data_IF_134362250276
#
_entry.id   IF_134362250276
#
_cell.length_a   1.000
_cell.length_b   1.000
_cell.length_c   1.000
_cell.angle_alpha   90.00
_cell.angle_beta   90.00
_cell.angle_gamma   90.00
#
_symmetry.space_group_name_H-M   'P 1'
#
loop_
_entity.id
_entity.type
_entity.pdbx_description
1 polymer ?
#
# COMPACT_ATOMS: atom_id res chain seq x y z
N UNK A 1 16.48 -2.93 -61.91
CA UNK A 1 17.98 -3.14 -61.02
C UNK A 1 17.33 -2.56 -60.12
N UNK A 2 16.55 -2.53 -58.92
CA UNK A 2 15.85 -2.02 -57.71
C UNK A 2 17.28 -2.20 -56.77
N UNK A 3 18.19 -1.11 -56.50
CA UNK A 3 18.85 -1.03 -55.25
C UNK A 3 18.20 -1.39 -53.66
N UNK A 4 18.74 -2.28 -52.55
CA UNK A 4 18.05 -2.35 -51.64
C UNK A 4 18.58 -1.28 -50.67
N UNK A 5 17.68 -0.41 -49.74
CA UNK A 5 17.69 0.46 -49.44
C UNK A 5 18.68 -0.01 -47.97
N UNK A 6 19.76 1.09 -47.75
CA UNK A 6 20.27 0.48 -46.64
C UNK A 6 19.97 0.98 -45.30
N UNK A 7 19.54 -0.33 -44.26
CA UNK A 7 19.06 0.49 -42.96
C UNK A 7 20.56 1.30 -42.22
N UNK A 8 20.30 2.37 -42.12
CA UNK A 8 21.34 2.93 -40.86
C UNK A 8 21.30 2.60 -39.95
N UNK A 9 22.04 2.11 -39.36
CA UNK A 9 22.03 1.64 -37.74
C UNK A 9 22.57 3.04 -37.11
N UNK A 10 21.35 2.66 -35.97
CA UNK A 10 21.38 4.15 -35.44
C UNK A 10 22.32 3.77 -34.31
N UNK A 11 23.49 4.88 -34.21
CA UNK A 11 24.68 4.42 -33.06
C UNK A 11 24.47 4.43 -31.68
N UNK A 12 25.34 3.46 -31.22
CA UNK A 12 25.42 3.13 -29.94
C UNK A 12 24.88 4.48 -28.99
N UNK A 13 26.05 5.63 -29.29
CA UNK A 13 25.76 6.77 -28.60
C UNK A 13 24.24 7.59 -28.89
N UNK A 14 24.20 7.31 -29.71
CA UNK A 14 22.06 7.97 -30.06
C UNK A 14 21.67 7.18 -29.03
N UNK A 15 21.73 6.19 -28.85
CA UNK A 15 20.37 4.97 -28.23
C UNK A 15 20.87 5.76 -26.75
N UNK A 16 22.21 5.61 -26.22
CA UNK A 16 22.36 6.38 -25.03
C UNK A 16 21.77 7.57 -24.29
N UNK A 17 22.23 8.59 -25.35
CA UNK A 17 21.67 9.69 -25.32
C UNK A 17 20.09 9.62 -24.95
N UNK A 18 19.44 9.02 -26.25
CA UNK A 18 18.28 8.84 -25.88
C UNK A 18 17.87 8.83 -24.19
N UNK A 19 18.50 7.39 -23.85
CA UNK A 19 18.29 6.38 -22.73
C UNK A 19 18.16 7.54 -21.57
N UNK A 20 19.76 8.56 -21.65
CA UNK A 20 19.93 9.77 -20.95
C UNK A 20 18.46 10.39 -20.66
N UNK A 21 17.94 11.23 -21.79
CA UNK A 21 17.28 12.34 -22.04
C UNK A 21 16.06 11.50 -21.58
N UNK A 22 15.64 10.29 -21.32
CA UNK A 22 14.21 9.64 -20.95
C UNK A 22 14.18 9.70 -19.27
N UNK A 23 15.52 9.25 -19.02
CA UNK A 23 15.86 9.11 -17.29
C UNK A 23 15.81 10.42 -16.70
N UNK A 24 16.51 11.58 -17.24
CA UNK A 24 16.61 13.04 -17.37
C UNK A 24 14.98 13.59 -16.90
N UNK A 25 14.28 12.96 -17.83
CA UNK A 25 12.88 13.72 -18.01
C UNK A 25 11.91 12.74 -17.08
N UNK A 26 12.08 11.68 -16.55
CA UNK A 26 11.94 10.67 -15.67
C UNK A 26 12.14 10.98 -14.02
N UNK A 27 13.43 12.03 -14.04
CA UNK A 27 14.39 12.00 -12.67
C UNK A 27 13.33 13.74 -12.23
N UNK A 28 13.28 14.63 -13.61
CA UNK A 28 12.53 16.05 -13.01
C UNK A 28 11.01 16.15 -12.93
N UNK A 29 10.60 15.37 -13.64
CA UNK A 29 9.21 14.87 -13.80
C UNK A 29 8.72 14.40 -12.21
N UNK A 30 9.30 13.16 -11.41
CA UNK A 30 9.13 12.89 -10.34
C UNK A 30 10.08 14.05 -8.90
N UNK A 31 10.63 14.55 -9.44
CA UNK A 31 11.02 15.94 -8.21
C UNK A 31 10.04 17.27 -8.70
N UNK A 32 9.48 17.28 -9.58
CA UNK A 32 9.03 18.15 -10.00
C UNK A 32 7.26 17.62 -8.97
N UNK A 33 6.80 16.76 -9.10
CA UNK A 33 5.57 16.17 -8.23
C UNK A 33 6.08 16.13 -6.60
N UNK A 34 6.98 15.93 -6.21
CA UNK A 34 8.02 16.10 -4.79
C UNK A 34 8.05 17.26 -4.30
N UNK A 35 8.41 18.24 -5.29
CA UNK A 35 8.76 19.69 -4.74
C UNK A 35 6.97 20.09 -4.19
N UNK A 36 6.06 19.76 -5.49
CA UNK A 36 4.83 20.15 -5.63
C UNK A 36 3.77 19.92 -4.09
N UNK A 37 4.44 18.31 -3.49
CA UNK A 37 3.88 18.02 -2.73
C UNK A 37 4.48 18.43 -1.25
N UNK A 38 5.64 19.05 -1.30
CA UNK A 38 6.39 19.97 0.00
C UNK A 38 5.70 21.33 -0.22
N UNK A 39 5.10 22.04 -1.27
CA UNK A 39 4.37 23.53 -1.24
C UNK A 39 3.18 23.33 -0.99
N UNK A 40 2.77 22.30 -0.95
CA UNK A 40 1.21 22.60 -0.51
C UNK A 40 1.27 21.94 1.12
N UNK A 41 1.72 22.76 2.06
CA UNK A 41 0.64 22.06 3.47
C UNK A 41 -0.58 22.32 3.48
N UNK A 42 -0.86 21.95 2.30
CA UNK A 42 -2.35 21.59 2.26
C UNK A 42 -2.95 20.11 2.34
N UNK A 43 -2.94 19.59 3.28
CA UNK A 43 -3.70 17.83 2.89
C UNK A 43 -5.03 18.13 2.21
N UNK A 44 -5.49 17.15 1.68
CA UNK A 44 -6.48 17.46 0.76
C UNK A 44 -7.81 18.02 1.98
N UNK A 45 -8.36 19.32 1.77
CA UNK A 45 -9.13 19.10 2.65
C UNK A 45 -10.37 18.46 2.23
N UNK A 46 -11.27 18.11 3.27
CA UNK A 46 -13.03 17.31 3.67
C UNK A 46 -13.46 16.87 2.69
N UNK A 47 -13.55 17.27 1.21
CA UNK A 47 -14.17 16.43 0.00
C UNK A 47 -13.20 15.24 -0.52
N UNK A 48 -12.03 14.83 -0.13
CA UNK A 48 -11.72 13.56 -0.90
C UNK A 48 -11.17 12.79 -0.32
N UNK A 49 -12.15 11.88 0.40
CA UNK A 49 -12.33 10.80 0.90
C UNK A 49 -12.54 9.86 -0.40
N UNK A 50 -11.48 9.37 -0.95
CA UNK A 50 -10.84 8.52 -1.88
C UNK A 50 -11.76 7.19 -1.96
N UNK A 51 -13.03 7.24 -2.89
CA UNK A 51 -13.55 5.51 -2.66
C UNK A 51 -12.69 4.68 -2.84
N UNK A 52 -12.24 3.40 -2.48
CA UNK A 52 -11.78 2.38 -2.80
C UNK A 52 -12.67 1.16 -3.79
N UNK A 53 -11.96 1.16 -4.35
CA UNK A 53 -12.70 -0.21 -5.38
C UNK A 53 -13.91 -1.29 -4.71
N UNK A 54 -14.94 -1.41 -5.46
CA UNK A 54 -15.52 -2.05 -4.43
C UNK A 54 -15.07 -3.53 -5.25
N UNK A 55 -14.61 -4.35 -3.74
CA UNK A 55 -14.29 -5.37 -3.76
C UNK A 55 -15.38 -6.20 -3.33
N UNK A 56 -15.61 -7.49 -5.05
CA UNK A 56 -16.70 -7.98 -4.44
C UNK A 56 -17.04 -9.10 -3.77
N UNK A 57 -17.50 -9.03 -2.69
CA UNK A 57 -17.71 -9.97 -1.27
C UNK A 57 -19.12 -10.84 -1.62
N UNK A 58 -19.52 -11.84 -1.15
CA UNK A 58 -19.77 -12.77 -0.90
C UNK A 58 -21.50 -11.89 -0.53
N UNK A 59 -22.72 -12.17 -1.42
CA UNK A 59 -23.71 -11.64 -1.41
C UNK A 59 -24.60 -11.62 -0.12
N UNK A 60 -24.63 -12.67 0.55
CA UNK A 60 -25.49 -12.88 1.69
C UNK A 60 -24.90 -12.99 3.23
N UNK A 61 -23.72 -13.06 3.39
CA UNK A 61 -23.06 -12.21 4.61
C UNK A 61 -21.59 -11.55 4.71
N UNK A 62 -21.24 -11.18 5.23
CA UNK A 62 -19.68 -10.47 5.83
C UNK A 62 -18.77 -11.54 6.85
N UNK A 63 -17.63 -11.20 6.91
CA UNK A 63 -16.66 -12.02 7.46
C UNK A 63 -15.54 -11.37 7.59
N UNK A 64 -15.09 -10.34 8.54
CA UNK A 64 -14.09 -9.57 8.93
C UNK A 64 -13.85 -9.65 10.27
N UNK A 65 -12.07 -10.08 10.23
CA UNK A 65 -11.40 -9.87 11.20
C UNK A 65 -10.87 -8.38 11.67
N UNK A 66 -11.13 -8.28 13.07
CA UNK A 66 -11.08 -6.79 13.19
C UNK A 66 -9.29 -6.94 14.17
N UNK A 67 -8.83 -6.38 14.33
CA UNK A 67 -7.66 -5.90 15.53
C UNK A 67 -6.72 -5.02 15.30
N UNK A 68 -6.50 -4.34 16.64
CA UNK A 68 -5.33 -3.00 16.66
C UNK A 68 -4.31 -3.51 17.80
N UNK A 69 -3.16 -2.34 17.52
CA UNK A 69 -2.06 -2.79 18.59
C UNK A 69 -1.19 -4.45 18.42
N UNK A 70 -1.12 -4.43 16.62
CA UNK A 70 -0.16 -5.63 16.51
C UNK A 70 0.74 -5.87 16.23
N UNK A 71 1.46 -4.73 16.12
CA UNK A 71 2.57 -4.05 15.14
C UNK A 71 4.35 -4.32 15.63
N UNK A 72 4.48 -5.67 16.61
CA UNK A 72 5.54 -5.55 17.77
C UNK A 72 5.85 -6.61 16.70
N UNK A 73 5.91 -7.45 15.66
CA UNK A 73 6.49 -8.84 15.71
C UNK A 73 7.59 -9.67 16.23
N UNK A 74 7.05 -9.79 17.31
CA UNK A 74 7.11 -10.77 18.62
C UNK A 74 6.13 -12.17 17.86
N UNK A 75 6.87 -13.00 18.78
CA UNK A 75 6.22 -14.45 19.14
C UNK A 75 4.56 -14.37 19.35
N UNK A 76 4.32 -13.75 19.86
CA UNK A 76 2.70 -13.42 20.15
C UNK A 76 1.82 -13.03 19.07
N UNK A 77 2.27 -11.91 18.14
CA UNK A 77 1.81 -11.22 17.09
C UNK A 77 1.45 -12.91 15.90
N UNK A 78 2.78 -13.59 15.87
CA UNK A 78 2.61 -14.73 15.48
C UNK A 78 1.77 -15.59 15.48
N UNK A 79 1.32 -16.04 16.53
CA UNK A 79 0.27 -17.00 17.47
C UNK A 79 -1.02 -16.28 16.67
N UNK A 80 -1.12 -15.09 17.19
CA UNK A 80 -2.50 -14.25 17.07
C UNK A 80 -2.62 -14.30 15.31
N UNK A 81 -1.95 -14.29 14.44
CA UNK A 81 -2.15 -13.79 13.33
C UNK A 81 -2.21 -15.90 12.95
N UNK A 82 -1.08 -16.97 13.29
CA UNK A 82 -2.14 -18.11 12.93
C UNK A 82 -3.42 -18.97 13.57
N UNK A 83 -4.18 -18.13 14.43
CA UNK A 83 -5.30 -18.45 15.16
C UNK A 83 -6.14 -17.39 13.85
N UNK A 84 -5.83 -16.36 13.78
CA UNK A 84 -6.71 -15.74 12.35
C UNK A 84 -6.53 -16.50 10.87
N UNK A 85 -5.26 -17.24 10.50
CA UNK A 85 -5.50 -17.64 9.69
C UNK A 85 -6.00 -19.33 9.95
N UNK A 86 -6.19 -20.10 10.72
CA UNK A 86 -7.30 -21.14 10.96
C UNK A 86 -8.37 -20.66 11.29
N UNK A 87 -9.21 -19.32 11.56
CA UNK A 87 -10.65 -18.61 11.14
C UNK A 87 -10.81 -18.69 10.16
N UNK A 88 -10.31 -17.94 8.96
CA UNK A 88 -10.30 -17.81 7.78
C UNK A 88 -10.72 -19.06 7.06
N UNK A 89 -9.46 -20.06 7.74
CA UNK A 89 -10.11 -21.26 6.76
C UNK A 89 -11.24 -22.14 6.66
N UNK A 90 -11.61 -22.08 8.44
CA UNK A 90 -12.53 -22.95 9.03
C UNK A 90 -13.85 -21.98 8.80
N UNK A 91 -14.04 -20.78 8.66
CA UNK A 91 -15.48 -20.09 8.85
C UNK A 91 -15.02 -18.77 7.66
N UNK A 92 -14.43 -18.85 7.10
CA UNK A 92 -13.93 -18.09 6.05
C UNK A 92 -13.85 -16.75 6.43
N UNK A 93 -12.69 -15.57 5.67
CA UNK A 93 -13.33 -14.48 5.73
C UNK A 93 -12.87 -13.29 4.30
N UNK A 94 -13.47 -12.45 4.63
CA UNK A 94 -13.92 -11.60 3.14
C UNK A 94 -12.37 -10.62 3.17
N UNK A 95 -12.21 -9.87 4.50
CA UNK A 95 -10.90 -8.81 4.45
C UNK A 95 -10.53 -8.68 6.11
N UNK A 96 -9.71 -8.27 6.28
CA UNK A 96 -9.24 -8.22 7.75
C UNK A 96 -8.94 -6.18 7.74
N UNK A 97 -9.65 -5.62 9.02
CA UNK A 97 -9.45 -4.51 9.41
C UNK A 97 -8.54 -4.33 10.38
N UNK A 98 -7.06 -2.83 10.37
CA UNK A 98 -6.29 -3.03 11.01
C UNK A 98 -6.94 -1.33 11.84
N UNK A 99 -6.74 -1.72 13.15
CA UNK A 99 -7.51 -0.44 14.12
C UNK A 99 -6.18 0.57 14.25
N UNK A 100 -4.65 0.34 13.82
CA UNK A 100 -3.98 1.67 14.32
C UNK A 100 -2.60 0.86 14.79
N UNK A 101 -1.59 1.69 15.55
CA UNK A 101 -0.93 0.67 15.94
C UNK A 101 0.39 -0.26 14.92
N UNK A 102 0.42 -0.20 13.81
CA UNK A 102 0.50 -1.12 12.43
C UNK A 102 2.19 -1.41 13.18
N UNK A 103 2.76 -0.60 13.27
CA UNK A 103 4.47 -1.19 13.40
C UNK A 103 4.63 -0.06 14.75
N UNK A 104 5.26 -1.11 15.89
CA UNK A 104 6.10 -0.64 16.93
C UNK A 104 7.20 -0.88 17.03
N UNK A 105 8.27 0.01 17.84
CA UNK A 105 7.71 1.08 18.80
C UNK A 105 7.35 2.76 17.83
N UNK A 106 7.65 3.04 16.62
CA UNK A 106 7.26 4.15 16.43
C UNK A 106 7.18 4.72 14.73
N UNK A 107 6.35 3.43 14.21
CA UNK A 107 5.83 3.27 12.67
C UNK A 107 7.27 2.99 11.43
N UNK A 108 7.13 3.41 10.85
CA UNK A 108 7.79 3.03 9.68
C UNK A 108 8.61 4.02 9.03
N UNK A 109 10.03 4.35 8.62
CA UNK A 109 10.70 5.43 8.08
C UNK A 109 10.41 5.74 6.53
N UNK A 110 10.47 4.49 6.07
CA UNK A 110 9.95 4.64 4.59
C UNK A 110 9.58 3.28 3.46
N UNK A 111 9.48 3.17 2.03
CA UNK A 111 8.21 2.53 1.27
C UNK A 111 9.30 0.92 1.63
N UNK A 112 10.80 1.10 2.03
CA UNK A 112 11.74 0.34 1.68
C UNK A 112 11.94 -0.42 3.30
N UNK A 113 10.89 0.11 4.41
CA UNK A 113 10.96 -0.18 5.92
C UNK A 113 11.33 -2.02 5.93
N UNK A 114 11.99 -2.65 6.54
CA UNK A 114 11.96 -3.86 6.91
C UNK A 114 10.84 -4.22 7.63
N UNK A 115 10.19 -3.18 8.52
CA UNK A 115 9.54 -3.49 9.49
C UNK A 115 8.12 -4.07 8.42
N UNK A 116 8.30 -3.79 7.47
CA UNK A 116 6.84 -4.07 6.41
C UNK A 116 6.64 -5.73 6.11
N UNK A 117 7.84 -6.10 6.05
CA UNK A 117 8.33 -7.33 5.54
C UNK A 117 8.12 -8.42 6.56
N UNK A 118 9.14 -7.62 8.31
CA UNK A 118 8.66 -8.70 9.05
C UNK A 118 8.06 -8.62 10.21
N UNK A 119 6.93 -7.33 10.32
CA UNK A 119 6.32 -6.97 10.98
C UNK A 119 4.10 -7.15 10.06
N UNK A 120 4.47 -7.39 9.14
CA UNK A 120 3.35 -7.37 8.01
C UNK A 120 3.24 -8.87 7.39
N UNK A 121 4.22 -8.75 5.90
CA UNK A 121 4.08 -9.72 4.45
C UNK A 121 4.54 -10.92 5.25
N UNK A 122 5.62 -10.92 6.50
CA UNK A 122 5.46 -12.62 6.97
C UNK A 122 4.88 -12.95 7.42
N UNK A 123 4.32 -11.94 8.75
CA UNK A 123 3.54 -12.42 9.78
C UNK A 123 2.06 -12.68 9.24
N UNK A 124 1.36 -12.12 8.14
CA UNK A 124 -0.10 -12.79 7.60
C UNK A 124 0.23 -13.24 6.51
N UNK A 125 1.34 -13.74 6.34
CA UNK A 125 1.46 -14.39 4.91
C UNK A 125 0.56 -15.74 4.63
N UNK A 126 -0.35 -16.42 5.70
CA UNK A 126 -1.48 -17.50 5.66
C UNK A 126 -2.73 -16.85 5.04
N UNK A 127 -2.73 -15.57 4.91
CA UNK A 127 -4.23 -14.52 5.22
C UNK A 127 -4.05 -14.35 3.78
N UNK A 128 -4.57 -14.78 2.72
CA UNK A 128 -4.31 -14.02 1.33
C UNK A 128 -5.80 -13.07 1.50
N UNK A 129 -5.61 -12.16 1.97
CA UNK A 129 -6.74 -11.17 2.37
C UNK A 129 -6.55 -9.61 2.63
N UNK A 130 -7.83 -8.89 1.78
CA UNK A 130 -6.99 -7.36 1.90
C UNK A 130 -6.98 -7.15 3.44
N UNK A 131 -6.22 -6.17 3.92
CA UNK A 131 -6.08 -5.50 5.08
C UNK A 131 -6.29 -4.08 4.94
N UNK A 132 -7.48 -3.98 5.29
CA UNK A 132 -7.47 -2.21 5.67
C UNK A 132 -6.81 -1.47 6.92
N UNK A 133 -6.04 -0.58 6.61
CA UNK A 133 -5.13 -0.13 7.45
C UNK A 133 -5.79 1.53 7.91
N UNK A 134 -5.78 1.82 9.43
CA UNK A 134 -5.80 3.26 9.80
C UNK A 134 -4.87 3.50 10.87
N UNK A 135 -4.22 4.46 10.92
CA UNK A 135 -3.05 4.62 12.04
C UNK A 135 -3.86 4.86 13.52
N UNK A 136 -2.52 4.55 14.08
CA UNK A 136 -2.40 4.88 15.57
C UNK A 136 -1.09 5.56 15.91
N UNK A 137 -1.22 6.24 17.12
CA UNK A 137 -0.73 7.12 17.95
C UNK A 137 1.05 6.51 17.53
N UNK A 138 1.56 5.30 17.57
CA UNK A 138 2.53 4.67 17.11
C UNK A 138 3.42 4.86 15.74
N UNK A 139 2.02 4.79 14.53
CA UNK A 139 2.27 4.73 13.11
C UNK A 139 2.56 6.44 13.13
N UNK A 140 2.12 7.25 13.77
CA UNK A 140 2.65 8.39 13.25
C UNK A 140 3.71 8.93 13.48
N UNK A 141 4.49 8.54 15.10
CA UNK A 141 6.13 9.16 15.01
C UNK A 141 7.09 9.57 14.05
N UNK A 142 6.48 8.72 12.96
CA UNK A 142 7.83 8.44 11.95
C UNK A 142 7.15 8.95 10.61
N UNK A 143 7.62 8.25 9.55
CA UNK A 143 6.60 8.64 8.16
C UNK A 143 5.42 8.01 8.06
N UNK A 144 4.32 8.71 8.46
CA UNK A 144 2.94 8.09 8.37
C UNK A 144 2.37 7.57 6.99
N UNK A 145 2.98 8.84 6.13
CA UNK A 145 2.51 8.56 4.60
C UNK A 145 3.44 7.52 3.90
N UNK A 146 4.55 6.54 4.36
CA UNK A 146 4.70 5.79 3.91
C UNK A 146 3.93 4.61 3.76
N UNK A 147 3.09 5.12 4.40
CA UNK A 147 1.97 3.42 4.91
C UNK A 147 0.62 3.63 3.69
N UNK A 148 0.76 4.57 3.33
CA UNK A 148 -0.22 4.55 2.62
C UNK A 148 0.48 4.34 1.01
N UNK A 149 1.42 4.60 0.80
CA UNK A 149 2.60 4.32 -0.35
C UNK A 149 2.60 3.21 -0.24
N UNK A 150 2.66 2.40 0.82
CA UNK A 150 3.22 0.97 0.60
C UNK A 150 1.69 0.15 -0.04
N UNK A 151 0.39 0.78 0.17
CA UNK A 151 -0.52 0.28 -0.50
C UNK A 151 -0.61 0.17 -1.85
N UNK A 152 0.27 1.09 -2.42
CA UNK A 152 0.70 0.77 -4.13
C UNK A 152 2.00 -0.50 -4.49
N UNK A 153 2.57 -1.03 -3.43
CA UNK A 153 3.38 -2.32 -3.44
C UNK A 153 3.09 -3.16 -3.14
N UNK A 154 1.77 -3.58 -2.27
CA UNK A 154 1.59 -4.84 -1.16
C UNK A 154 0.59 -5.37 -2.04
N UNK A 155 -0.01 -6.81 -2.05
CA UNK A 155 -1.00 -7.56 -2.41
C UNK A 155 -2.06 -7.30 -2.01
N UNK A 156 -1.78 -6.83 -0.23
CA UNK A 156 -2.74 -7.06 0.49
C UNK A 156 -2.73 -5.96 1.67
N UNK A 157 -1.78 -4.99 1.67
CA UNK A 157 -2.00 -3.72 2.54
C UNK A 157 -2.81 -2.88 1.87
N UNK A 158 -4.13 -2.13 2.51
CA UNK A 158 -5.17 -1.18 1.92
C UNK A 158 -4.97 -0.08 2.64
N UNK A 159 -4.20 0.93 2.44
CA UNK A 159 -4.33 2.66 3.00
C UNK A 159 -4.29 3.26 2.13
N UNK A 160 -5.26 3.89 1.48
CA UNK A 160 -5.02 4.47 0.22
C UNK A 160 -4.73 5.89 0.34
N UNK A 161 -5.65 6.66 1.33
CA UNK A 161 -5.08 8.16 2.22
C UNK A 161 -5.22 7.61 3.38
N UNK A 162 -4.80 9.07 4.36
CA UNK A 162 -5.34 9.27 6.21
C UNK A 162 -6.80 8.93 6.00
N UNK A 163 -7.81 9.55 5.56
CA UNK A 163 -9.20 9.21 5.43
C UNK A 163 -9.44 8.90 4.53
N UNK A 164 -10.46 7.27 4.48
CA UNK A 164 -10.87 6.70 2.74
C UNK A 164 -12.10 5.97 3.37
N UNK A 165 -12.92 5.60 2.44
CA UNK A 165 -13.84 4.81 2.87
C UNK A 165 -13.80 3.58 1.46
N UNK A 166 -14.83 2.40 1.83
CA UNK A 166 -14.59 1.44 1.22
C UNK A 166 -16.14 1.01 0.87
N UNK A 167 -17.16 0.09 -0.26
CA UNK A 167 -18.26 -0.57 0.06
C UNK A 167 -18.32 -1.97 0.07
N UNK A 168 -18.65 -2.70 0.39
CA UNK A 168 -19.34 -4.27 0.38
C UNK A 168 -21.15 -4.13 0.16
N UNK A 169 -21.60 -5.38 -0.50
CA UNK A 169 -23.35 -5.16 -0.72
C UNK A 169 -23.78 -4.76 0.77
N UNK A 170 -23.51 -4.88 1.71
CA UNK A 170 -24.16 -5.17 3.05
C UNK A 170 -23.08 -3.58 4.18
N UNK A 171 -22.22 -2.78 3.53
CA UNK A 171 -21.59 -2.03 4.50
C UNK A 171 -20.66 -1.15 4.15
N UNK A 172 -20.85 -0.13 4.55
CA UNK A 172 -19.97 1.21 4.24
C UNK A 172 -19.00 1.22 5.20
N UNK A 173 -17.67 1.33 4.95
CA UNK A 173 -16.38 1.40 6.04
C UNK A 173 -15.83 2.64 6.19
N UNK A 174 -15.50 2.93 7.11
CA UNK A 174 -14.85 4.57 7.07
C UNK A 174 -13.38 4.40 7.61
N UNK A 175 -12.57 4.42 7.36
CA UNK A 175 -10.89 4.69 7.92
C UNK A 175 -10.75 5.84 8.68
N UNK A 176 -10.55 6.63 9.64
CA UNK A 176 -10.34 7.74 9.67
C UNK A 176 -8.74 8.15 10.99
#
# INVERSE_FOLDING_TARGET
MNKPISKRRISVWLKLIIAFILLGVGFAGGFKLYEKGNEAGCFPLEDDIVPVEIIPFRADHLQVIVLGDTGTGNEDQLKVADGMAKVCDQAGCDFVLLLGDNFYPNGVKSILDKQFYTKFEQVYNKIKKPFFAVLGNHDIKQNAFTQIMYSLRSDYWRMPNYEYSFETAKARFYGL
#
